data_IF_905420025792
#
_entry.id   IF_905420025792
#
_cell.length_a   1.000
_cell.length_b   1.000
_cell.length_c   1.000
_cell.angle_alpha   90.00
_cell.angle_beta   90.00
_cell.angle_gamma   90.00
#
_symmetry.space_group_name_H-M   'P 1'
#
loop_
_entity.id
_entity.type
_entity.pdbx_description
1 polymer ?
#
# COMPACT_ATOMS: atom_id res chain seq x y z
N UNK A 1 -18.22 -13.97 18.75
CA UNK A 1 -17.23 -14.17 17.47
C UNK A 1 -16.84 -15.53 17.36
N UNK A 2 -16.86 -16.33 16.40
CA UNK A 2 -16.33 -17.85 16.08
C UNK A 2 -15.07 -17.84 15.43
N UNK A 3 -14.16 -18.51 15.91
CA UNK A 3 -12.93 -19.35 15.46
C UNK A 3 -12.87 -18.60 13.75
N UNK A 4 -13.75 -18.35 12.87
CA UNK A 4 -13.79 -18.67 11.10
C UNK A 4 -13.76 -17.17 11.40
N UNK A 5 -14.64 -16.16 12.12
CA UNK A 5 -14.76 -14.19 11.86
C UNK A 5 -12.99 -13.73 12.60
N UNK A 6 -12.41 -14.62 13.59
CA UNK A 6 -11.03 -14.06 14.17
C UNK A 6 -10.05 -14.32 13.23
N UNK A 7 -9.91 -15.62 12.18
CA UNK A 7 -9.36 -15.99 11.26
C UNK A 7 -9.45 -15.16 10.61
N UNK A 8 -10.81 -14.64 9.85
CA UNK A 8 -10.57 -13.71 8.80
C UNK A 8 -10.57 -12.25 9.15
N UNK A 9 -10.77 -11.89 10.34
CA UNK A 9 -10.06 -10.28 10.83
C UNK A 9 -8.72 -10.16 11.10
N UNK A 10 -8.24 -11.65 11.10
CA UNK A 10 -6.41 -11.56 11.37
C UNK A 10 -6.00 -11.42 9.65
N UNK A 11 -6.82 -12.27 8.71
CA UNK A 11 -6.31 -12.17 7.22
C UNK A 11 -6.49 -11.03 6.86
N UNK A 12 -7.50 -10.41 7.15
CA UNK A 12 -7.37 -8.84 7.15
C UNK A 12 -6.32 -7.86 7.55
N UNK A 13 -6.24 -7.88 8.58
CA UNK A 13 -4.85 -7.32 9.42
C UNK A 13 -3.36 -7.35 8.34
N UNK A 14 -3.35 -8.32 7.81
CA UNK A 14 -1.93 -8.03 7.05
C UNK A 14 -1.96 -7.33 5.71
N UNK A 15 -3.09 -6.54 5.53
CA UNK A 15 -3.45 -5.79 4.36
C UNK A 15 -3.30 -4.02 5.10
N UNK A 16 -3.20 -3.87 6.39
CA UNK A 16 -2.85 -2.43 6.79
C UNK A 16 -1.28 -2.41 7.18
N UNK A 17 -1.26 -1.23 5.97
CA UNK A 17 0.37 -0.95 5.59
C UNK A 17 0.47 0.95 6.30
N UNK A 18 1.59 1.34 6.45
CA UNK A 18 1.81 2.49 6.89
C UNK A 18 2.83 3.03 5.95
N UNK A 19 2.74 4.45 5.94
CA UNK A 19 3.77 4.95 5.22
C UNK A 19 5.42 4.10 4.39
N UNK A 20 5.64 3.34 4.94
CA UNK A 20 7.00 3.08 5.20
C UNK A 20 6.76 1.91 3.96
N UNK A 21 6.01 1.14 4.51
CA UNK A 21 5.25 -0.03 3.42
C UNK A 21 5.18 0.41 2.25
N UNK A 22 3.84 1.12 2.31
CA UNK A 22 3.45 1.92 1.08
C UNK A 22 4.93 2.69 -0.17
N UNK A 23 5.78 3.00 0.67
CA UNK A 23 7.37 3.71 0.15
C UNK A 23 7.77 2.34 -0.60
N UNK A 24 8.24 1.28 0.55
CA UNK A 24 8.79 0.12 -0.09
C UNK A 24 7.53 -0.60 -1.22
N UNK A 25 6.62 -0.60 -1.21
CA UNK A 25 6.25 -0.86 -2.06
C UNK A 25 6.05 -0.27 -3.39
N UNK A 26 5.80 0.92 -3.88
CA UNK A 26 5.76 1.95 -4.80
C UNK A 26 6.89 2.50 -5.12
N UNK A 27 8.62 1.66 -4.46
CA UNK A 27 9.85 2.58 -5.04
C UNK A 27 10.41 3.69 -4.94
N UNK A 28 9.50 4.23 -3.50
CA UNK A 28 9.57 5.64 -3.47
C UNK A 28 9.99 5.73 -1.65
N UNK A 29 10.43 7.16 -1.30
CA UNK A 29 10.52 7.45 -0.02
C UNK A 29 9.43 7.68 1.12
N UNK A 30 8.84 6.80 2.29
CA UNK A 30 7.72 7.49 2.81
C UNK A 30 7.47 8.50 3.19
N UNK A 31 8.20 9.80 2.76
CA UNK A 31 8.07 11.05 3.30
C UNK A 31 7.42 11.42 1.73
N UNK A 32 7.60 11.00 0.69
CA UNK A 32 6.88 11.33 -0.73
C UNK A 32 5.28 10.43 -0.09
N UNK A 33 5.24 9.33 0.67
CA UNK A 33 3.87 9.75 0.90
C UNK A 33 2.85 10.52 1.71
N UNK A 34 3.64 10.81 2.90
CA UNK A 34 3.06 12.37 3.72
C UNK A 34 2.50 13.35 2.50
N UNK A 35 4.03 13.79 1.21
CA UNK A 35 3.79 15.09 0.51
C UNK A 35 2.01 14.39 -0.34
N UNK A 36 2.01 13.39 -1.09
CA UNK A 36 0.57 12.71 -2.02
C UNK A 36 -0.28 12.99 -0.75
N UNK A 37 -0.66 12.47 0.24
CA UNK A 37 -1.55 12.69 0.82
C UNK A 37 -1.62 14.54 1.39
N UNK A 38 -1.03 15.26 1.94
CA UNK A 38 -1.16 16.62 1.88
C UNK A 38 -1.88 17.12 0.43
N UNK A 39 -1.07 17.08 -0.47
CA UNK A 39 -1.45 17.77 -1.41
C UNK A 39 -2.39 17.08 -2.32
N UNK A 40 -3.35 16.00 -1.50
CA UNK A 40 -4.81 15.35 -2.50
C UNK A 40 -4.65 15.00 -3.52
N UNK A 41 -3.61 14.12 -4.20
CA UNK A 41 -3.06 13.80 -4.99
C UNK A 41 -4.23 12.45 -5.66
N UNK A 42 -5.08 12.78 -5.33
CA UNK A 42 -6.74 11.34 -5.35
C UNK A 42 -5.82 10.27 -4.48
N UNK A 43 -5.28 11.00 -3.56
CA UNK A 43 -4.23 9.68 -2.37
C UNK A 43 -5.55 8.74 -1.81
N UNK A 44 -5.30 7.85 -1.48
CA UNK A 44 -6.46 7.32 -0.51
C UNK A 44 -6.12 7.47 0.89
N UNK A 45 -7.82 7.66 1.42
CA UNK A 45 -7.87 7.87 2.55
C UNK A 45 -7.58 7.33 3.86
N UNK A 46 -6.44 7.54 4.86
CA UNK A 46 -6.40 6.16 5.76
C UNK A 46 -7.36 5.81 6.40
N UNK A 47 -7.18 4.08 6.73
CA UNK A 47 -8.18 3.75 7.23
C UNK A 47 -8.83 3.92 8.88
N UNK A 48 -7.33 4.43 9.19
CA UNK A 48 -6.96 5.01 10.67
C UNK A 48 -5.61 5.67 10.52
N UNK A 49 -6.13 6.91 11.54
CA UNK A 49 -4.96 7.70 12.20
C UNK A 49 -4.32 7.58 13.47
N UNK A 50 -3.06 7.07 13.63
CA UNK A 50 -2.48 7.23 15.04
C UNK A 50 -1.30 7.61 15.59
N UNK A 51 -1.29 7.87 16.69
CA UNK A 51 0.07 8.80 16.85
C UNK A 51 1.10 8.70 16.70
N UNK A 52 1.46 7.57 15.92
CA UNK A 52 2.89 6.81 15.22
C UNK A 52 2.40 7.42 13.65
N UNK A 53 1.72 7.34 12.82
CA UNK A 53 1.22 7.57 11.88
C UNK A 53 0.29 6.72 10.82
N UNK A 54 -0.21 7.49 10.05
CA UNK A 54 -1.26 6.95 9.47
C UNK A 54 -1.49 5.31 9.02
N UNK A 55 -2.49 4.62 8.53
CA UNK A 55 -2.53 3.39 8.28
C UNK A 55 -3.86 3.47 7.36
N UNK A 56 -3.05 2.51 6.36
CA UNK A 56 -4.34 2.03 4.91
C UNK A 56 -4.19 0.95 4.52
N UNK A 57 -5.38 0.54 3.50
CA UNK A 57 -5.09 -0.66 3.13
C UNK A 57 -4.71 -0.85 1.70
N UNK A 58 -3.87 -1.44 1.71
CA UNK A 58 -2.39 -1.77 0.94
C UNK A 58 -3.15 -1.76 -0.08
N UNK A 59 -4.36 -2.43 -0.86
CA UNK A 59 -5.11 -2.94 -1.55
C UNK A 59 -5.26 -1.68 -2.77
N UNK A 60 -6.39 -0.82 -1.60
CA UNK A 60 -6.51 0.69 -2.00
C UNK A 60 -4.89 1.31 -3.13
N UNK A 61 -4.31 1.45 -1.82
CA UNK A 61 -2.86 1.93 -2.57
C UNK A 61 -2.48 1.48 -3.82
N UNK A 62 -2.51 0.37 -4.00
CA UNK A 62 -1.93 -0.53 -5.42
C UNK A 62 -3.02 0.21 -6.33
N UNK A 63 -4.21 -0.27 -6.40
CA UNK A 63 -5.38 0.35 -6.89
C UNK A 63 -4.86 1.79 -7.70
N UNK A 64 -5.00 2.69 -6.82
CA UNK A 64 -4.46 3.87 -7.11
C UNK A 64 -3.28 4.00 -7.85
N UNK A 65 -2.45 3.62 -7.28
CA UNK A 65 -1.34 3.48 -8.27
C UNK A 65 -0.86 3.08 -9.00
N UNK A 66 -1.72 1.92 -9.69
CA UNK A 66 -2.25 1.13 -11.03
C UNK A 66 -2.99 2.36 -12.02
N UNK A 67 -3.98 2.81 -11.41
CA UNK A 67 -4.75 4.06 -12.05
C UNK A 67 -3.86 5.37 -12.62
N UNK A 68 -2.78 5.71 -11.75
CA UNK A 68 -2.10 6.89 -11.73
C UNK A 68 -1.13 6.77 -12.30
N UNK A 69 -0.73 5.84 -12.90
CA UNK A 69 0.75 4.97 -13.31
C UNK A 69 1.85 5.49 -12.09
N UNK A 70 1.51 5.30 -10.78
CA UNK A 70 2.74 5.55 -9.68
C UNK A 70 3.07 3.85 -9.64
N UNK A 71 2.48 2.94 -9.81
CA UNK A 71 2.81 1.42 -9.57
C UNK A 71 4.44 1.21 -10.66
N UNK A 72 5.25 0.51 -9.71
CA UNK A 72 6.72 0.77 -10.71
C UNK A 72 6.24 -0.29 -11.71
N UNK A 73 6.83 0.31 -12.52
CA UNK A 73 7.19 -0.93 -13.90
C UNK A 73 8.27 -2.17 -13.49
N UNK A 74 7.56 -3.31 -13.66
CA UNK A 74 8.44 -4.22 -13.28
C UNK A 74 8.30 -5.37 -12.18
N UNK A 75 6.67 -5.35 -11.67
CA UNK A 75 6.90 -5.72 -10.23
C UNK A 75 5.74 -6.80 -10.42
N UNK A 76 5.23 -7.08 -11.38
CA UNK A 76 4.53 -8.21 -11.88
C UNK A 76 5.48 -9.06 -12.83
N UNK A 77 6.16 -10.53 -11.72
CA UNK A 77 6.57 -11.62 -12.26
C UNK A 77 7.17 -11.58 -14.16
N UNK A 78 8.14 -11.19 -13.71
CA UNK A 78 8.98 -10.96 -15.02
C UNK A 78 9.84 -12.33 -15.01
N UNK A 79 9.68 -13.52 -15.54
CA UNK A 79 10.55 -15.13 -15.87
C UNK A 79 11.52 -14.03 -17.08
N UNK A 80 11.40 -13.21 -17.97
CA UNK A 80 12.02 -12.91 -19.08
C UNK A 80 13.52 -11.97 -18.93
N UNK A 81 14.00 -12.19 -17.63
CA UNK A 81 14.97 -11.45 -16.94
C UNK A 81 16.36 -12.33 -17.10
N UNK A 82 16.20 -13.83 -17.55
CA UNK A 82 17.32 -14.70 -17.49
C UNK A 82 17.61 -15.09 -18.88
N UNK A 83 17.73 -14.50 -19.88
CA UNK A 83 18.33 -14.51 -20.94
C UNK A 83 19.45 -13.19 -21.40
N UNK A 84 20.52 -13.12 -21.32
CA UNK A 84 21.78 -12.65 -22.07
C UNK A 84 22.93 -13.14 -22.65
#
# INVERSE_FOLDING_TARGET
>A
MSNADESHLRALAVHLVGPAEIGELLGVDANTINVWKARRVQFPVPVRRLRSGDIWDKREVIAWARATGRYPAGTENDPASTES
#
